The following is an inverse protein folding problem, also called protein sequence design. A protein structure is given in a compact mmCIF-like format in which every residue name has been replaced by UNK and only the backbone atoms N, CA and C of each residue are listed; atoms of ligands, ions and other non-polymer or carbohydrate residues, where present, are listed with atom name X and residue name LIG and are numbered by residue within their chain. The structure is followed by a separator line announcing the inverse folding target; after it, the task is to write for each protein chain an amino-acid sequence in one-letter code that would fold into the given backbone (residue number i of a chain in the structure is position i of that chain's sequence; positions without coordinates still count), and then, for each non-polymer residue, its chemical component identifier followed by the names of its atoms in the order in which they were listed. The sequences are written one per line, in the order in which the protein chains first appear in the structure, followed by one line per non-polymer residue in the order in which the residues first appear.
data_IF_075895417654
#
_entry.id   IF_075895417654
#
_cell.length_a   1.000
_cell.length_b   1.000
_cell.length_c   1.000
_cell.angle_alpha   90.00
_cell.angle_beta   90.00
_cell.angle_gamma   90.00
#
_symmetry.space_group_name_H-M   'P 1'
#
loop_
_entity.id
_entity.type
_entity.pdbx_description
1 polymer ?
#
# COMPACT_ATOMS: atom_id res chain seq x y z
N UNK A 1 -7.80 -2.96 -15.89
CA UNK A 1 -8.52 -1.98 -16.46
C UNK A 1 -9.50 -2.70 -17.56
N UNK A 2 -10.54 -2.26 -17.40
CA UNK A 2 -11.28 -1.93 -18.93
C UNK A 2 -10.76 -1.94 -20.08
N UNK A 3 -9.67 -0.98 -20.00
CA UNK A 3 -8.79 -0.59 -21.08
C UNK A 3 -7.65 -1.67 -20.95
N UNK A 4 -7.60 -2.56 -19.71
CA UNK A 4 -6.85 -4.04 -20.46
C UNK A 4 -7.05 -5.20 -20.97
N UNK A 5 -8.45 -4.82 -20.42
CA UNK A 5 -9.21 -5.97 -21.78
C UNK A 5 -9.36 -5.62 -22.73
N UNK A 6 -9.30 -4.38 -23.33
CA UNK A 6 -9.41 -3.92 -24.50
C UNK A 6 -8.23 -4.06 -25.15
N UNK A 7 -7.39 -3.74 -24.71
CA UNK A 7 -5.88 -3.58 -24.98
C UNK A 7 -5.65 -5.87 -25.58
N UNK A 8 -6.02 -6.22 -24.78
CA UNK A 8 -5.64 -7.85 -24.47
C UNK A 8 -6.57 -8.13 -26.11
N UNK A 9 -7.52 -7.69 -26.49
CA UNK A 9 -8.75 -8.25 -27.19
C UNK A 9 -8.75 -7.42 -28.78
N UNK A 10 -7.82 -6.23 -28.92
CA UNK A 10 -7.48 -5.66 -29.92
C UNK A 10 -6.68 -5.94 -31.36
N UNK A 11 -7.22 -5.58 -32.48
CA UNK A 11 -5.96 -5.82 -33.56
C UNK A 11 -5.13 -5.20 -33.29
N UNK A 12 -3.85 -5.48 -34.09
CA UNK A 12 -2.69 -5.06 -33.37
C UNK A 12 -2.39 -3.16 -33.62
N UNK A 13 -3.02 -2.26 -34.46
CA UNK A 13 -2.66 -1.04 -34.93
C UNK A 13 -3.49 -0.02 -33.77
N UNK A 14 -4.85 -0.86 -32.95
CA UNK A 14 -5.73 -0.52 -32.25
C UNK A 14 -5.12 -0.59 -30.51
N UNK A 15 -4.34 -2.20 -31.23
CA UNK A 15 -3.74 -2.23 -29.69
C UNK A 15 -2.54 -1.27 -29.04
N UNK A 16 -2.14 -0.31 -30.62
CA UNK A 16 -0.87 0.22 -30.44
C UNK A 16 -1.47 1.76 -29.71
N UNK A 17 -2.66 2.18 -29.90
CA UNK A 17 -3.47 3.19 -29.79
C UNK A 17 -3.66 3.40 -28.34
N UNK A 18 -4.15 2.01 -27.97
CA UNK A 18 -4.87 1.84 -26.35
C UNK A 18 -3.56 1.79 -25.53
N UNK A 19 -2.47 1.05 -26.33
CA UNK A 19 -1.19 1.40 -24.87
C UNK A 19 -0.98 2.42 -24.62
N UNK A 20 -0.43 3.50 -25.73
CA UNK A 20 -0.27 4.37 -25.59
C UNK A 20 -1.05 5.90 -24.65
N UNK A 21 -2.52 5.42 -24.78
CA UNK A 21 -3.65 6.10 -24.16
C UNK A 21 -3.39 5.65 -22.65
N UNK A 22 -3.06 3.91 -21.92
CA UNK A 22 -2.91 3.56 -21.31
C UNK A 22 -1.85 4.04 -20.46
N UNK A 23 -0.10 4.26 -20.96
CA UNK A 23 0.76 4.79 -20.76
C UNK A 23 0.30 6.67 -20.30
N UNK A 24 -0.37 7.42 -21.43
CA UNK A 24 -0.46 8.70 -21.12
C UNK A 24 -1.08 8.48 -19.33
N UNK A 25 -2.51 8.03 -19.59
CA UNK A 25 -3.11 8.12 -18.38
C UNK A 25 -1.66 7.67 -16.89
N UNK A 26 -1.24 6.91 -16.93
CA UNK A 26 -0.44 6.30 -15.55
C UNK A 26 0.25 7.39 -15.18
N UNK A 27 1.20 8.15 -16.96
CA UNK A 27 2.04 9.42 -16.43
C UNK A 27 1.00 10.32 -15.46
N UNK A 28 -0.04 10.84 -16.16
CA UNK A 28 -1.32 11.71 -15.36
C UNK A 28 -1.20 11.69 -14.06
N UNK A 29 -1.14 10.15 -13.71
CA UNK A 29 -1.97 9.79 -12.23
C UNK A 29 -0.66 9.64 -11.64
N UNK A 30 0.59 9.39 -12.04
CA UNK A 30 1.98 9.56 -11.08
C UNK A 30 2.32 11.09 -11.40
N UNK A 31 2.16 11.68 -12.12
CA UNK A 31 2.28 13.54 -12.24
C UNK A 31 1.44 14.23 -10.96
N UNK A 32 0.13 13.68 -10.75
CA UNK A 32 -0.93 14.15 -9.89
C UNK A 32 -0.32 14.15 -8.34
N UNK A 33 0.17 12.34 -8.46
CA UNK A 33 0.36 11.89 -7.20
C UNK A 33 2.17 12.27 -6.65
N UNK A 34 3.18 12.90 -7.63
CA UNK A 34 4.06 13.40 -7.43
C UNK A 34 4.43 14.60 -6.56
N UNK A 35 3.80 15.58 -6.11
CA UNK A 35 3.77 16.42 -5.15
C UNK A 35 3.34 16.16 -3.60
N UNK A 36 2.86 15.28 -3.85
CA UNK A 36 2.29 14.47 -2.20
C UNK A 36 3.50 13.40 -1.45
N UNK A 37 4.68 13.90 -2.21
CA UNK A 37 6.30 12.90 -1.45
C UNK A 37 6.16 13.08 0.03
N UNK A 38 6.96 12.71 0.52
CA UNK A 38 7.80 13.24 2.10
C UNK A 38 8.42 14.39 1.98
N UNK A 39 8.30 15.58 2.86
CA UNK A 39 9.03 16.78 2.94
C UNK A 39 9.35 16.38 4.42
N UNK A 40 10.67 16.95 4.67
CA UNK A 40 11.21 16.89 6.05
C UNK A 40 10.72 18.30 6.69
N UNK A 41 10.83 19.71 6.16
CA UNK A 41 10.17 20.57 6.52
C UNK A 41 8.53 20.67 6.50
N UNK A 42 7.61 19.51 6.20
CA UNK A 42 6.34 19.49 6.65
C UNK A 42 6.18 18.56 7.29
N UNK A 43 7.08 17.37 7.75
CA UNK A 43 7.53 16.60 9.00
C UNK A 43 7.75 17.77 10.14
N UNK A 44 8.71 18.18 10.10
CA UNK A 44 9.34 19.28 11.52
C UNK A 44 7.67 20.34 11.88
N UNK A 45 7.07 20.56 10.83
CA UNK A 45 6.01 21.81 11.23
C UNK A 45 4.73 21.11 11.60
N UNK A 46 4.64 19.26 11.40
CA UNK A 46 3.33 18.86 11.83
C UNK A 46 3.41 17.74 12.50
N UNK A 47 3.40 18.13 14.36
CA UNK A 47 3.39 17.01 15.39
C UNK A 47 2.88 15.84 15.23
N UNK A 48 1.73 16.04 14.48
CA UNK A 48 0.57 14.57 13.80
C UNK A 48 1.72 13.89 13.19
N UNK A 49 2.70 14.01 11.83
CA UNK A 49 3.03 13.19 11.61
C UNK A 49 4.46 12.32 12.48
N UNK A 50 4.71 13.22 13.57
CA UNK A 50 5.87 12.30 14.71
C UNK A 50 4.68 10.77 15.15
N UNK A 51 3.31 11.74 15.75
CA UNK A 51 2.26 10.61 16.08
C UNK A 51 1.74 9.34 15.22
N UNK A 52 1.87 10.27 13.49
CA UNK A 52 1.84 9.08 13.05
C UNK A 52 3.35 7.70 12.76
N UNK A 53 4.50 8.20 12.87
CA UNK A 53 5.06 7.39 13.08
C UNK A 53 5.24 6.72 14.25
N UNK A 54 4.59 6.95 15.24
CA UNK A 54 5.00 5.86 16.77
C UNK A 54 3.74 4.92 16.47
N UNK A 55 2.56 5.04 15.56
CA UNK A 55 1.75 3.73 15.31
C UNK A 55 2.39 2.50 14.70
N UNK A 56 3.51 2.69 14.24
CA UNK A 56 4.17 1.53 13.56
C UNK A 56 5.10 0.45 14.37
N UNK A 57 4.89 -0.77 14.55
CA UNK A 57 5.18 -1.29 15.75
C UNK A 57 6.54 -2.56 14.77
N UNK A 58 6.94 -3.23 15.24
CA UNK A 58 7.95 -4.60 15.08
C UNK A 58 6.65 -5.29 14.56
N UNK A 59 7.19 -6.14 12.99
CA UNK A 59 6.55 -6.80 11.96
C UNK A 59 4.84 -6.52 11.51
N UNK A 60 4.89 -5.19 11.84
CA UNK A 60 3.61 -4.86 11.06
C UNK A 60 3.43 -4.83 9.39
N UNK A 61 2.29 -4.86 8.92
CA UNK A 61 1.98 -4.99 7.67
C UNK A 61 1.05 -4.13 7.26
N UNK A 62 1.90 -3.70 6.32
CA UNK A 62 1.15 -2.12 5.62
C UNK A 62 0.48 -2.00 4.49
N UNK A 63 -0.83 -2.43 4.26
CA UNK A 63 -1.59 -2.36 2.59
C UNK A 63 -1.67 -1.25 1.96
N UNK A 64 -0.49 -0.54 1.22
CA UNK A 64 -1.25 0.80 0.71
C UNK A 64 -2.09 0.63 -0.47
N UNK A 65 -2.64 1.26 -0.96
CA UNK A 65 -3.84 2.00 -2.08
C UNK A 65 -3.24 2.96 -3.00
N UNK A 66 -2.36 4.00 -2.11
CA UNK A 66 -2.09 5.26 -2.51
C UNK A 66 -0.76 5.13 -3.42
N UNK A 67 -0.62 5.70 -4.49
CA UNK A 67 0.18 5.77 -5.75
C UNK A 67 1.69 6.48 -5.07
N UNK A 68 1.47 7.68 -4.47
CA UNK A 68 2.24 8.20 -3.89
C UNK A 68 3.34 7.44 -3.05
N UNK A 69 4.29 8.29 -2.75
CA UNK A 69 5.32 7.37 -1.49
C UNK A 69 5.04 8.23 0.09
N UNK A 70 4.35 8.84 0.06
CA UNK A 70 4.30 9.56 1.50
C UNK A 70 4.65 8.60 2.57
N UNK A 71 4.40 7.85 2.69
CA UNK A 71 4.33 6.67 3.78
C UNK A 71 5.70 6.04 3.97
N UNK A 72 6.40 5.88 2.69
CA UNK A 72 7.43 5.29 2.62
C UNK A 72 8.77 6.11 2.62
N UNK A 73 8.22 7.66 2.32
CA UNK A 73 9.12 8.73 2.82
C UNK A 73 9.59 8.99 4.30
N UNK A 74 7.94 9.57 5.04
CA UNK A 74 7.94 8.95 6.01
C UNK A 74 8.83 8.04 7.18
N UNK A 75 8.63 6.85 6.77
CA UNK A 75 9.23 5.65 7.64
C UNK A 75 10.60 5.54 7.12
N UNK A 76 10.85 6.04 6.26
CA UNK A 76 12.48 5.52 6.20
C UNK A 76 12.94 7.07 6.70
N UNK A 77 12.17 8.14 6.53
CA UNK A 77 13.00 9.25 7.54
C UNK A 77 12.56 9.35 9.09
N UNK A 78 11.59 8.75 9.69
CA UNK A 78 11.85 7.95 10.82
C UNK A 78 12.61 7.10 11.19
N UNK A 79 13.49 6.04 10.44
CA UNK A 79 14.28 5.05 10.49
C UNK A 79 13.05 3.84 10.88
N UNK A 80 12.13 3.23 10.54
CA UNK A 80 11.40 2.63 11.02
C UNK A 80 11.39 1.51 9.97
N UNK A 81 12.03 2.19 8.78
CA UNK A 81 11.73 1.10 7.54
C UNK A 81 12.62 1.35 6.23
N UNK A 82 13.12 0.58 5.16
CA UNK A 82 14.15 1.24 4.46
C UNK A 82 13.06 0.06 3.03
N UNK A 83 13.52 0.52 2.03
CA UNK A 83 13.01 0.15 0.39
C UNK A 83 13.12 -1.56 0.50
N UNK A 84 13.70 -2.31 1.28
CA UNK A 84 13.83 -3.84 1.31
C UNK A 84 12.74 -4.24 1.72
N UNK A 85 11.79 -3.52 2.85
CA UNK A 85 10.71 -3.74 3.15
C UNK A 85 9.50 -4.02 2.09
N UNK A 86 9.46 -3.35 0.62
CA UNK A 86 8.64 -4.11 0.16
C UNK A 86 8.88 -5.35 -0.13
N UNK A 87 7.40 -6.13 -0.19
CA UNK A 87 7.04 -7.21 -0.28
C UNK A 87 7.29 -7.82 -1.83
N UNK A 88 8.28 -8.40 -2.40
CA UNK A 88 8.71 -9.26 -3.62
C UNK A 88 8.93 -7.99 -4.71
N UNK A 89 9.37 -7.08 -4.62
CA UNK A 89 9.90 -6.54 -5.45
C UNK A 89 11.34 -6.24 -5.20
N UNK A 90 11.80 -7.73 -5.86
CA UNK A 90 13.76 -7.57 -5.84
C UNK A 90 14.14 -6.57 -6.82
N UNK A 91 15.23 -5.86 -5.75
CA UNK A 91 16.51 -4.93 -6.43
C UNK A 91 16.99 -6.09 -5.92
N UNK A 92 18.00 -6.56 -7.34
CA UNK A 92 19.19 -7.13 -6.90
C UNK A 92 20.18 -6.62 -6.74
N UNK A 93 20.32 -5.61 -7.16
CA UNK A 93 21.70 -4.43 -7.04
C UNK A 93 21.40 -4.03 -5.33
N UNK A 94 20.28 -3.81 -4.68
CA UNK A 94 20.03 -3.45 -3.61
C UNK A 94 20.94 -4.58 -1.85
N UNK A 95 21.54 -4.09 -1.25
CA UNK A 95 22.35 -4.90 -0.06
C UNK A 95 22.37 -3.56 0.72
N UNK A 96 21.04 -3.51 2.02
CA UNK A 96 21.64 -2.56 2.99
C UNK A 96 21.96 -2.91 3.75
N UNK A 97 22.72 -2.32 4.34
CA UNK A 97 23.17 -2.25 6.57
C UNK A 97 22.23 -1.05 6.79
N UNK A 98 21.75 -1.40 8.35
CA UNK A 98 20.77 -2.46 8.41
C UNK A 98 19.72 -2.44 8.07
N UNK A 99 19.21 -3.80 7.74
CA UNK A 99 17.70 -4.36 7.06
C UNK A 99 16.83 -3.57 7.69
N UNK A 100 15.51 -3.12 7.06
CA UNK A 100 13.89 -3.04 7.97
C UNK A 100 14.25 -3.02 8.93
N UNK A 101 14.49 -2.24 10.19
CA UNK A 101 15.06 -2.54 11.23
C UNK A 101 13.43 -2.74 12.43
N UNK A 102 12.09 -2.40 12.07
CA UNK A 102 11.22 -3.04 12.38
C UNK A 102 10.73 -4.36 11.78
N UNK A 103 11.37 -4.33 10.45
CA UNK A 103 10.51 -5.68 10.01
C UNK A 103 9.28 -5.30 9.32
N UNK A 104 8.91 -4.21 8.89
CA UNK A 104 7.42 -3.50 8.52
C UNK A 104 7.67 -3.64 7.25
N UNK A 105 6.31 -4.52 6.58
CA UNK A 105 5.93 -5.13 5.26
C UNK A 105 5.24 -3.93 4.07
N UNK A 106 5.25 -3.74 3.38
CA UNK A 106 4.89 -2.90 2.63
C UNK A 106 4.04 -3.20 1.54
N UNK A 107 2.81 -3.26 1.18
CA UNK A 107 2.05 -3.82 0.19
C UNK A 107 1.57 -3.21 -0.66
N UNK A 108 2.37 -2.10 -1.63
CA UNK A 108 1.23 -1.37 -2.76
C UNK A 108 0.46 -2.35 -3.64
N UNK A 109 -0.56 -2.69 -3.51
CA UNK A 109 -1.22 -3.49 -3.98
C UNK A 109 -1.90 -3.16 -5.52
N UNK A 110 -1.68 -1.63 -5.55
CA UNK A 110 -2.54 -0.75 -6.88
C UNK A 110 -1.52 -0.54 -7.65
N UNK A 111 0.47 -0.41 -7.03
CA UNK A 111 1.33 0.32 -7.82
C UNK A 111 1.87 1.06 -7.00
N UNK A 112 2.52 2.11 -7.59
CA UNK A 112 3.35 3.13 -6.79
C UNK A 112 4.00 4.43 -7.96
N UNK A 113 4.18 5.18 -7.70
CA UNK A 113 5.32 6.24 -8.23
C UNK A 113 6.15 5.86 -8.92
N UNK A 114 6.87 5.10 -7.56
CA UNK A 114 8.55 4.79 -8.30
C UNK A 114 8.82 3.17 -8.69
N UNK A 115 7.04 2.85 -8.79
CA UNK A 115 7.58 1.38 -9.64
C UNK A 115 7.40 1.32 -11.45
N UNK A 116 8.70 0.70 -11.56
CA UNK A 116 8.47 0.69 -13.47
C UNK A 116 8.31 -0.84 -13.77
N UNK A 117 8.18 -0.78 -15.45
CA UNK A 117 8.38 -2.13 -15.56
C UNK A 117 9.65 -2.29 -16.66
N UNK A 118 10.47 -3.05 -15.59
CA UNK A 118 11.49 -3.34 -16.25
C UNK A 118 11.94 -4.71 -17.54
N UNK A 119 12.66 -5.00 -17.98
CA UNK A 119 12.56 -6.03 -18.68
C UNK A 119 13.51 -6.97 -17.53
N UNK A 120 13.26 -8.07 -16.99
CA UNK A 120 13.62 -9.07 -16.06
C UNK A 120 15.43 -8.85 -16.27
N UNK A 121 16.19 -9.07 -15.62
CA UNK A 121 18.04 -8.80 -15.54
C UNK A 121 18.42 -10.26 -15.41
N UNK A 122 17.22 -11.47 -15.47
CA UNK A 122 17.22 -12.91 -15.37
C UNK A 122 16.55 -13.23 -16.78
N UNK A 123 17.29 -13.72 -17.14
CA UNK A 123 17.65 -14.88 -18.26
C UNK A 123 16.88 -15.24 -19.47
N UNK A 124 15.28 -15.25 -19.13
CA UNK A 124 14.51 -15.23 -20.23
C UNK A 124 13.81 -13.73 -21.31
N UNK A 125 13.74 -13.91 -22.23
CA UNK A 125 13.99 -12.65 -23.32
C UNK A 125 12.65 -12.75 -23.33
N UNK A 126 11.67 -11.48 -22.95
CA UNK A 126 10.23 -11.01 -22.61
C UNK A 126 9.85 -11.30 -21.75
N UNK A 127 9.84 -11.69 -20.53
CA UNK A 127 9.78 -11.41 -19.03
C UNK A 127 9.74 -9.89 -18.73
N UNK A 128 8.57 -9.38 -18.47
CA UNK A 128 8.64 -8.17 -17.61
C UNK A 128 8.64 -8.31 -16.06
N UNK A 129 9.03 -7.78 -15.41
CA UNK A 129 8.90 -7.72 -14.12
C UNK A 129 8.90 -6.02 -13.54
N UNK A 130 8.29 -5.60 -12.29
CA UNK A 130 8.07 -4.47 -11.46
C UNK A 130 9.29 -4.18 -11.19
N UNK A 131 10.29 -3.43 -11.42
CA UNK A 131 11.27 -2.72 -10.08
C UNK A 131 10.85 -1.63 -10.05
N UNK A 132 12.17 -1.16 -8.79
CA UNK A 132 12.00 0.31 -8.03
C UNK A 132 12.78 1.46 -8.42
N UNK A 133 12.79 2.71 -8.39
CA UNK A 133 13.24 3.63 -8.21
C UNK A 133 13.34 4.23 -6.80
N UNK A 134 14.92 4.08 -6.71
CA UNK A 134 15.72 4.45 -5.44
C UNK A 134 16.01 5.87 -5.69
N UNK A 135 15.35 6.90 -4.74
CA UNK A 135 16.20 8.44 -4.74
C UNK A 135 15.66 8.69 -3.53
N UNK A 136 16.44 10.30 -3.34
CA UNK A 136 15.99 11.37 -2.52
C UNK A 136 14.22 11.76 -2.80
N UNK A 137 13.96 12.04 -3.68
CA UNK A 137 12.27 12.21 -4.13
C UNK A 137 11.74 11.22 -3.02
N UNK A 138 11.96 9.81 -2.70
CA UNK A 138 10.84 8.84 -2.41
C UNK A 138 11.43 8.56 -1.12
N UNK A 139 12.81 8.35 -0.83
CA UNK A 139 13.42 8.03 0.15
C UNK A 139 14.39 9.08 0.76
N UNK A 140 13.94 9.99 1.49
CA UNK A 140 15.13 10.71 2.10
C UNK A 140 16.29 10.51 2.94
N UNK A 141 16.40 9.14 3.06
CA UNK A 141 17.48 8.39 3.79
C UNK A 141 17.85 7.62 3.10
N UNK A 142 17.23 7.02 2.37
CA UNK A 142 18.00 5.45 1.96
C UNK A 142 18.32 5.67 0.36
N UNK A 143 17.72 6.75 -0.34
CA UNK A 143 17.81 7.45 -1.44
C UNK A 143 18.87 8.23 -1.51
N UNK A 144 19.40 9.14 -0.42
CA UNK A 144 19.97 10.01 -0.18
C UNK A 144 21.68 9.89 -1.01
N UNK A 145 22.09 10.31 -2.14
CA UNK A 145 22.91 10.35 -2.78
C UNK A 145 23.13 9.72 -3.44
N UNK A 146 22.13 8.40 -3.79
CA UNK A 146 22.10 7.42 -4.32
C UNK A 146 21.34 7.39 -5.41
N UNK A 147 21.19 7.12 -6.82
CA UNK A 147 20.08 6.80 -8.13
C UNK A 147 20.23 5.47 -8.40
N UNK A 148 19.66 4.32 -7.54
CA UNK A 148 19.38 2.67 -7.61
C UNK A 148 18.02 2.30 -8.49
N UNK A 149 18.34 1.78 -8.99
CA UNK A 149 17.21 1.36 -9.91
C UNK A 149 16.76 1.52 -10.96
N UNK A 150 15.54 1.17 -11.64
CA UNK A 150 15.36 1.31 -13.08
C UNK A 150 15.25 2.99 -13.52
N UNK A 151 15.72 3.12 -14.74
CA UNK A 151 15.48 4.70 -14.91
C UNK A 151 14.30 4.84 -15.13
N UNK A 152 14.03 6.59 -14.98
CA UNK A 152 13.05 7.26 -15.36
C UNK A 152 12.19 7.48 -16.99
N UNK A 153 13.03 6.55 -17.70
CA UNK A 153 12.62 6.04 -19.04
C UNK A 153 11.87 5.17 -19.05
N UNK A 154 12.06 3.97 -18.28
CA UNK A 154 11.54 2.82 -18.46
C UNK A 154 9.80 3.30 -17.73
N UNK A 155 8.88 2.48 -18.39
CA UNK A 155 7.39 2.79 -18.27
C UNK A 155 7.19 2.39 -16.48
N UNK A 156 6.39 3.57 -16.07
CA UNK A 156 5.92 3.72 -15.27
C UNK A 156 5.13 2.21 -15.00
N UNK A 157 4.77 2.21 -13.42
CA UNK A 157 3.83 1.08 -13.18
C UNK A 157 2.82 1.24 -11.78
N UNK A 158 1.44 1.74 -12.51
CA UNK A 158 0.07 1.88 -12.17
C UNK A 158 -1.12 1.46 -12.33
N UNK A 159 -1.87 0.94 -11.72
CA UNK A 159 -3.10 0.20 -12.25
C UNK A 159 -4.09 1.31 -11.60
N UNK A 160 -4.55 2.05 -12.95
CA UNK A 160 -4.90 3.02 -13.07
C UNK A 160 -6.61 2.54 -12.07
N UNK A 161 -7.59 3.66 -11.47
CA UNK A 161 -8.55 3.28 -11.19
C UNK A 161 -9.73 2.54 -12.02
N UNK A 162 -10.23 1.23 -11.81
CA UNK A 162 -11.02 0.82 -12.81
C UNK A 162 -11.87 -0.29 -11.99
N UNK A 163 -13.21 -0.94 -12.33
CA UNK A 163 -13.99 -1.86 -11.72
C UNK A 163 -13.61 -3.19 -11.99
N UNK A 164 -12.44 -3.02 -13.11
CA UNK A 164 -12.16 -4.73 -13.48
C UNK A 164 -10.39 -4.42 -13.72
N UNK A 165 -9.56 -5.07 -12.70
CA UNK A 165 -8.27 -4.78 -12.83
C UNK A 165 -7.26 -6.13 -13.00
N UNK A 166 -6.42 -5.74 -14.01
CA UNK A 166 -6.07 -6.87 -14.51
C UNK A 166 -4.02 -6.50 -13.57
N UNK A 167 -3.90 -7.22 -12.47
CA UNK A 167 -2.72 -6.79 -12.11
C UNK A 167 -1.26 -7.54 -12.54
N UNK A 168 -0.73 -7.24 -12.34
CA UNK A 168 0.73 -8.03 -12.78
C UNK A 168 0.94 -9.19 -12.07
N UNK A 169 1.94 -10.50 -11.92
CA UNK A 169 1.88 -11.22 -11.65
C UNK A 169 2.89 -10.77 -9.96
N UNK A 170 3.61 -10.08 -9.68
CA UNK A 170 4.32 -9.77 -8.88
C UNK A 170 2.91 -8.89 -7.55
N UNK A 171 2.30 -8.00 -8.24
CA UNK A 171 1.03 -7.72 -7.60
C UNK A 171 0.80 -8.26 -7.01
N UNK A 172 0.16 -9.52 -8.03
CA UNK A 172 -1.19 -10.45 -7.65
C UNK A 172 -0.57 -10.91 -6.81
N UNK A 173 0.82 -11.58 -6.34
CA UNK A 173 1.35 -12.31 -5.27
C UNK A 173 1.06 -11.43 -4.23
N UNK A 174 1.78 -10.10 -4.46
CA UNK A 174 1.74 -9.20 -2.89
C UNK A 174 0.69 -9.24 -2.61
N UNK A 175 -0.56 -9.00 -2.98
CA UNK A 175 -2.17 -9.30 -2.59
C UNK A 175 -2.57 -10.63 -2.08
N UNK A 176 -1.73 -11.47 -2.34
CA UNK A 176 -1.98 -13.37 -2.05
C UNK A 176 -1.17 -12.94 -0.75
N UNK A 177 -0.01 -12.39 -0.36
CA UNK A 177 0.62 -12.65 0.90
C UNK A 177 0.33 -11.38 1.60
N UNK A 178 -0.23 -10.34 1.29
CA UNK A 178 -1.42 -9.88 2.37
C UNK A 178 -2.51 -10.28 2.67
N UNK A 179 -2.79 -11.10 2.01
CA UNK A 179 -4.43 -12.32 2.62
C UNK A 179 -3.88 -13.38 3.42
N UNK A 180 -2.45 -13.78 3.30
CA UNK A 180 -1.90 -14.82 3.96
C UNK A 180 -1.60 -14.29 5.22
N UNK A 181 -1.09 -13.08 5.72
CA UNK A 181 -0.52 -12.45 6.76
C UNK A 181 -1.95 -12.02 7.56
N UNK A 182 -2.91 -11.35 7.07
CA UNK A 182 -3.96 -10.73 7.78
C UNK A 182 -4.65 -11.57 8.87
N UNK A 183 -4.87 -13.25 8.75
CA UNK A 183 -5.33 -13.91 9.93
C UNK A 183 -4.47 -13.70 10.50
N UNK A 184 -3.07 -13.54 10.99
CA UNK A 184 -2.63 -13.66 12.18
C UNK A 184 -2.46 -12.21 13.08
N UNK A 185 -2.70 -11.16 12.42
CA UNK A 185 -3.20 -9.43 13.03
C UNK A 185 -3.89 -9.67 14.12
N UNK A 186 -4.01 -9.31 14.99
CA UNK A 186 -4.76 -8.39 16.10
C UNK A 186 -5.36 -7.68 16.32
N UNK A 187 -4.29 -6.43 15.46
CA UNK A 187 -4.81 -5.03 15.29
C UNK A 187 -5.46 -4.90 13.76
N UNK A 188 -6.59 -4.55 13.33
CA UNK A 188 -6.32 -4.32 11.39
C UNK A 188 -6.73 -2.68 11.89
N UNK A 189 -5.99 -1.38 11.16
CA UNK A 189 -6.50 -0.46 10.54
C UNK A 189 -6.82 -0.10 9.80
N UNK A 190 -8.05 0.78 9.33
CA UNK A 190 -8.25 1.08 7.90
C UNK A 190 -8.57 2.80 8.09
N UNK A 191 -7.34 3.09 7.52
CA UNK A 191 -7.02 5.06 7.36
C UNK A 191 -7.79 5.39 6.04
N UNK A 192 -8.37 6.12 5.65
CA UNK A 192 -8.65 7.13 4.84
C UNK A 192 -9.04 6.09 3.20
N UNK A 193 -9.87 5.01 3.61
CA UNK A 193 -10.05 3.97 2.44
C UNK A 193 -11.96 4.02 2.89
N UNK A 194 -12.57 4.40 1.56
CA UNK A 194 -13.94 4.11 1.71
C UNK A 194 -14.37 2.62 1.07
N UNK A 195 -13.47 2.13 1.57
CA UNK A 195 -13.79 0.08 1.30
C UNK A 195 -15.03 0.25 0.57
N UNK A 196 -14.91 0.52 -1.22
CA UNK A 196 -16.27 0.28 -1.70
C UNK A 196 -16.24 -0.95 -2.36
N UNK A 197 -17.31 -1.44 -2.69
CA UNK A 197 -17.56 -3.14 -3.13
C UNK A 197 -16.71 -3.23 -3.98
N UNK A 198 -16.47 -2.59 -4.95
CA UNK A 198 -15.32 -2.55 -5.94
C UNK A 198 -13.92 -2.64 -5.65
N UNK A 199 -13.72 -2.61 -4.58
CA UNK A 199 -12.25 -2.79 -3.93
C UNK A 199 -11.67 -4.58 -3.71
N UNK A 200 -12.17 -5.28 -4.07
CA UNK A 200 -12.23 -6.76 -3.95
C UNK A 200 -11.14 -6.97 -3.47
N UNK A 201 -9.96 -6.55 -3.59
CA UNK A 201 -8.46 -7.21 -2.95
C UNK A 201 -8.59 -6.59 -1.66
N UNK A 202 -9.48 -5.26 -1.10
CA UNK A 202 -9.03 -5.41 0.32
C UNK A 202 -10.11 -5.59 0.88
N UNK A 203 -11.16 -6.04 0.46
CA UNK A 203 -12.54 -6.89 0.95
C UNK A 203 -11.90 -8.17 1.34
N UNK A 204 -10.89 -9.17 0.76
CA UNK A 204 -10.31 -10.32 0.80
C UNK A 204 -9.54 -10.40 2.05
N UNK A 205 -8.75 -9.16 1.70
CA UNK A 205 -7.77 -8.88 3.07
C UNK A 205 -8.47 -9.03 4.28
N UNK A 206 -9.51 -7.58 4.77
CA UNK A 206 -10.39 -7.65 5.27
C UNK A 206 -11.33 -9.08 5.94
N UNK A 207 -11.89 -9.91 5.06
CA UNK A 207 -12.44 -11.87 5.10
C UNK A 207 -11.40 -12.14 5.82
N UNK A 208 -9.32 -11.84 5.47
CA UNK A 208 -9.19 -12.96 5.84
C UNK A 208 -8.82 -12.61 7.25
N UNK A 209 -8.71 -11.64 7.54
CA UNK A 209 -8.37 -10.74 9.02
C UNK A 209 -9.77 -11.51 9.95
N UNK A 210 -10.80 -11.32 9.66
CA UNK A 210 -12.15 -11.85 10.54
C UNK A 210 -12.35 -12.74 10.49
N UNK A 211 -11.83 -14.23 9.33
CA UNK A 211 -12.02 -15.43 9.61
C UNK A 211 -11.15 -15.85 10.97
N UNK A 212 -11.82 -16.83 11.29
CA UNK A 212 -11.70 -16.94 13.09
C UNK A 212 -10.45 -18.22 12.86
N UNK A 213 -9.13 -17.67 12.63
CA UNK A 213 -8.34 -19.11 12.61
C UNK A 213 -7.78 -18.80 14.33
N UNK A 214 -7.97 -18.33 15.07
CA UNK A 214 -6.99 -17.85 16.07
C UNK A 214 -8.69 -17.93 17.27
N UNK A 215 -8.65 -18.17 18.40
CA UNK A 215 -9.51 -17.97 19.71
C UNK A 215 -9.00 -16.52 20.30
N UNK A 216 -8.59 -15.84 19.54
CA UNK A 216 -8.54 -14.40 20.04
C UNK A 216 -9.37 -13.34 19.18
N UNK A 217 -10.28 -12.50 19.65
CA UNK A 217 -10.74 -11.62 19.85
C UNK A 217 -10.05 -10.55 18.73
N UNK A 218 -10.63 -10.11 17.80
CA UNK A 218 -10.10 -9.09 17.07
C UNK A 218 -10.62 -8.00 17.09
N UNK A 219 -9.82 -6.52 16.77
CA UNK A 219 -9.77 -5.42 16.70
C UNK A 219 -9.44 -4.56 15.01
N UNK A 220 -10.46 -4.16 14.75
CA UNK A 220 -10.74 -3.34 13.48
C UNK A 220 -11.21 -1.84 13.80
N UNK A 221 -10.08 -1.41 13.63
CA UNK A 221 -9.96 0.30 14.07
C UNK A 221 -10.04 1.08 12.87
N UNK A 222 -11.05 1.70 12.33
CA UNK A 222 -11.44 2.42 10.98
C UNK A 222 -11.32 4.24 11.36
N UNK A 223 -10.36 4.79 10.99
CA UNK A 223 -10.15 6.16 10.51
C UNK A 223 -10.32 6.91 9.79
N UNK A 224 -11.58 7.80 9.55
CA UNK A 224 -11.96 8.54 8.02
C UNK A 224 -13.15 9.29 8.88
N UNK A 225 -13.37 10.65 8.24
CA UNK A 225 -14.26 11.31 8.28
C UNK A 225 -15.98 10.57 8.02
N UNK A 226 -15.63 9.49 7.57
CA UNK A 226 -17.20 8.48 7.60
C UNK A 226 -16.91 7.43 7.77
N UNK A 227 -16.15 7.01 8.95
CA UNK A 227 -15.74 5.87 9.87
C UNK A 227 -17.08 4.93 10.03
N UNK A 228 -18.26 6.02 10.49
CA UNK A 228 -19.28 4.88 10.98
C UNK A 228 -20.30 4.52 9.90
N UNK A 229 -19.96 4.86 8.63
CA UNK A 229 -20.75 4.42 7.64
C UNK A 229 -19.80 3.25 6.57
N UNK A 230 -18.57 3.25 7.00
CA UNK A 230 -17.39 2.15 6.78
C UNK A 230 -17.89 0.83 7.69
N UNK A 231 -17.80 1.47 9.11
CA UNK A 231 -18.69 0.21 10.17
C UNK A 231 -19.50 -0.60 9.62
N UNK A 232 -20.77 0.31 9.21
CA UNK A 232 -21.95 -0.31 8.88
C UNK A 232 -22.28 -0.85 7.60
N UNK A 233 -20.78 -0.57 6.79
CA UNK A 233 -20.63 -1.60 5.46
C UNK A 233 -19.92 -2.88 5.76
N UNK A 234 -18.91 -2.71 6.74
CA UNK A 234 -18.07 -3.72 7.38
C UNK A 234 -19.51 -5.09 7.72
N UNK A 235 -19.81 -4.57 8.60
CA UNK A 235 -21.08 -5.19 9.71
C UNK A 235 -21.90 -6.22 8.41
N UNK A 236 -22.26 -5.14 7.44
CA UNK A 236 -23.67 -6.08 6.38
C UNK A 236 -22.94 -6.60 5.47
N UNK A 237 -21.52 -6.77 5.60
CA UNK A 237 -20.95 -7.14 4.32
C UNK A 237 -21.14 -8.86 4.12
N UNK A 238 -20.91 -9.67 5.44
CA UNK A 238 -20.90 -10.89 5.03
C UNK A 238 -22.34 -11.27 6.04
N UNK A 239 -22.89 -12.38 5.44
CA UNK A 239 -24.06 -13.36 5.74
C UNK A 239 -23.77 -13.88 7.21
N UNK A 240 -23.41 -13.58 7.79
CA UNK A 240 -22.97 -14.55 9.47
C UNK A 240 -22.62 -13.10 10.77
N UNK A 241 -22.02 -13.88 11.69
CA UNK A 241 -22.14 -13.26 13.31
C UNK A 241 -20.24 -12.70 13.11
N UNK A 242 -20.45 -11.42 13.29
CA UNK A 242 -18.89 -10.71 13.72
C UNK A 242 -18.60 -10.88 15.51
N UNK A 243 -19.31 -11.60 15.50
CA UNK A 243 -19.34 -12.08 17.03
C UNK A 243 -17.97 -11.45 18.18
N UNK A 244 -16.87 -11.70 17.30
CA UNK A 244 -16.02 -12.42 17.65
C UNK A 244 -14.50 -10.90 17.26
N UNK A 245 -14.96 -10.09 16.82
CA UNK A 245 -14.65 -8.85 16.04
C UNK A 245 -15.05 -7.37 16.82
N UNK A 246 -13.85 -6.50 17.48
CA UNK A 246 -14.49 -5.30 17.29
C UNK A 246 -14.31 -4.68 16.85
N UNK A 247 -14.75 -3.87 16.35
CA UNK A 247 -15.17 -2.78 15.74
C UNK A 247 -15.36 -1.10 16.05
N UNK A 248 -14.13 -0.42 16.07
CA UNK A 248 -13.77 1.00 16.82
C UNK A 248 -13.68 1.72 15.33
N UNK A 249 -14.91 3.01 15.06
CA UNK A 249 -15.08 4.03 14.34
C UNK A 249 -14.55 4.73 15.08
N UNK A 250 -13.43 6.12 14.36
CA UNK A 250 -12.75 7.45 14.62
C UNK A 250 -13.85 8.22 13.46
N UNK A 251 -14.30 8.73 13.71
CA UNK A 251 -15.11 9.47 12.64
C UNK A 251 -14.53 10.90 12.56
N UNK A 252 -12.72 11.32 12.39
CA UNK A 252 -12.10 12.53 11.84
C UNK A 252 -11.31 12.13 10.86
N UNK A 253 -10.56 13.02 10.58
CA UNK A 253 -9.41 12.96 9.13
C UNK A 253 -8.53 12.25 10.10
N UNK A 254 -7.37 11.54 9.25
CA UNK A 254 -6.36 10.95 10.19
C UNK A 254 -5.06 11.75 10.97
N UNK A 255 -5.24 13.39 10.33
CA UNK A 255 -4.32 13.96 11.16
C UNK A 255 -4.93 14.38 12.56
N UNK A 256 -6.48 14.51 12.69
CA UNK A 256 -7.21 14.83 13.64
C UNK A 256 -7.39 13.59 14.42
N UNK A 257 -7.60 12.42 13.92
CA UNK A 257 -7.79 11.30 14.96
C UNK A 257 -6.41 10.68 15.38
N UNK A 258 -5.69 11.13 14.64
CA UNK A 258 -4.16 9.70 15.82
C UNK A 258 -3.95 9.52 16.25
N UNK A 259 -4.10 10.57 17.51
CA UNK A 259 -4.34 10.19 19.01
C UNK A 259 -4.84 9.71 19.81
N UNK A 260 -6.15 9.70 19.27
CA UNK A 260 -7.10 8.53 19.58
C UNK A 260 -6.89 7.42 18.98
N UNK A 261 -6.69 7.46 17.84
CA UNK A 261 -6.11 5.80 17.09
C UNK A 261 -4.85 5.17 18.74
N UNK A 262 -3.72 6.23 18.29
CA UNK A 262 -2.35 5.64 19.52
C UNK A 262 -3.19 5.22 20.47
N UNK A 263 -4.29 5.63 21.28
CA UNK A 263 -4.74 5.72 22.41
C UNK A 263 -6.06 4.02 22.70
N UNK A 264 -6.03 3.97 21.38
CA UNK A 264 -7.19 2.90 20.95
C UNK A 264 -6.12 1.69 20.82
N UNK A 265 -5.16 1.43 19.99
CA UNK A 265 -3.92 1.00 20.07
C UNK A 265 -2.98 0.40 21.42
N UNK A 266 -2.98 1.20 22.20
CA UNK A 266 -2.66 1.22 23.60
C UNK A 266 -3.18 0.27 24.40
N UNK A 267 -4.47 0.72 24.05
CA UNK A 267 -5.74 -0.19 25.11
C UNK A 267 -5.91 -1.32 24.59
N UNK A 268 -5.61 -2.14 23.20
CA UNK A 268 -5.99 -3.00 23.14
C UNK A 268 -4.89 -3.94 23.36
N UNK A 269 -3.67 -3.52 23.47
CA UNK A 269 -2.36 -3.93 23.58
C UNK A 269 -1.98 -4.22 25.27
N UNK A 270 -2.89 -4.01 26.44
CA UNK A 270 -2.83 -3.91 28.11
C UNK A 270 -3.89 -5.06 28.49
N UNK A 271 -4.56 -5.41 27.67
CA UNK A 271 -5.39 -6.09 27.74
C UNK A 271 -5.09 -7.95 27.71
N UNK A 272 -3.71 -8.33 27.83
CA UNK A 272 -3.49 -9.30 27.92
C UNK A 272 -2.98 -9.44 29.32
#
# INVERSE_FOLDING_TARGET
TKLDLEIAGSRPNTTRNLTNDRITIERHIAAHFMPFSFNEEVFSKNKWLSDFAKLFSNNDAIVSLNYDCFLEGLLNYSELWDPTGYVKIANPLFKPEPPNPKNILVYKIQGSSNFRISSAILREKGQKVIGLIINDDFFPRSGKYTGFGDSNETPLYIIAPSFVKIPHVQIADMINKAIKVAPYAKNMVIGGCSLRPEDNSVWLIITSFIKKELPTTKNLIIIDPYANNIKNRVESYWVGSTQHLNIYPIPETFQNGIEELLEKLNNCERKK
#
